data_IF_797202427055
#
_entry.id   IF_797202427055
#
_cell.length_a   1.000
_cell.length_b   1.000
_cell.length_c   1.000
_cell.angle_alpha   90.00
_cell.angle_beta   90.00
_cell.angle_gamma   90.00
#
_symmetry.space_group_name_H-M   'P 1'
#
loop_
_entity.id
_entity.type
_entity.pdbx_description
1 polymer ?
#
# COMPACT_ATOMS: atom_id res chain seq x y z
N UNK A 1 9.23 -9.19 4.32
CA UNK A 1 9.30 -8.12 5.70
C UNK A 1 7.12 -8.02 5.27
N UNK A 2 6.76 -7.79 6.34
CA UNK A 2 5.58 -7.20 6.14
C UNK A 2 5.07 -6.25 7.25
N UNK A 3 4.36 -5.29 6.97
CA UNK A 3 4.10 -4.33 7.65
C UNK A 3 2.59 -4.17 7.87
N UNK A 4 1.61 -4.13 9.10
CA UNK A 4 0.49 -4.09 9.53
C UNK A 4 0.93 -3.52 11.16
N UNK A 5 1.13 -1.89 10.72
CA UNK A 5 1.50 -1.28 12.33
C UNK A 5 0.41 -0.18 12.25
N UNK A 6 0.80 0.84 12.97
CA UNK A 6 0.01 1.91 12.82
C UNK A 6 -0.72 2.45 11.71
N UNK A 7 -2.36 2.22 11.42
CA UNK A 7 -2.69 2.55 10.48
C UNK A 7 -3.03 3.93 10.11
N UNK A 8 -2.02 4.37 10.31
CA UNK A 8 -1.79 6.01 9.63
C UNK A 8 -1.28 6.44 8.66
N UNK A 9 -1.05 6.87 7.68
CA UNK A 9 -0.20 7.27 6.11
C UNK A 9 1.11 7.90 6.69
N UNK A 10 1.38 8.39 7.26
CA UNK A 10 3.14 8.65 8.10
C UNK A 10 3.50 8.37 8.43
N UNK A 11 2.87 7.50 9.40
CA UNK A 11 3.51 6.02 10.04
C UNK A 11 4.49 5.06 9.05
N UNK A 12 2.69 4.39 8.14
CA UNK A 12 2.88 3.72 7.21
C UNK A 12 4.08 3.92 5.79
N UNK A 13 3.89 5.15 5.74
CA UNK A 13 5.04 5.81 4.84
C UNK A 13 6.52 5.71 5.18
N UNK A 14 7.24 6.14 6.23
CA UNK A 14 7.94 5.86 6.87
C UNK A 14 8.28 4.25 7.06
N UNK A 15 7.54 3.66 7.50
CA UNK A 15 7.96 1.78 7.92
C UNK A 15 7.62 1.15 6.19
N UNK A 16 7.06 1.66 5.15
CA UNK A 16 7.52 1.02 3.91
C UNK A 16 8.89 1.69 3.14
N UNK A 17 9.35 3.35 3.56
CA UNK A 17 10.53 3.77 2.71
C UNK A 17 11.48 3.05 3.73
N UNK A 18 11.81 2.69 4.94
CA UNK A 18 12.50 2.09 5.73
C UNK A 18 12.87 0.50 5.80
N UNK A 19 11.81 -0.29 5.50
CA UNK A 19 11.79 -1.40 4.81
C UNK A 19 12.36 -1.58 3.58
N UNK A 20 12.03 -0.96 2.42
CA UNK A 20 12.11 -0.50 1.21
C UNK A 20 13.90 -0.90 1.40
N UNK A 21 14.81 0.14 1.95
CA UNK A 21 16.16 0.65 2.49
C UNK A 21 17.17 -0.57 3.28
N UNK A 22 16.04 -1.76 3.00
CA UNK A 22 16.87 -2.61 3.91
C UNK A 22 16.47 -4.01 3.48
N UNK A 23 15.73 -3.87 2.35
CA UNK A 23 14.95 -5.23 1.29
C UNK A 23 16.04 -5.97 0.32
N UNK A 24 16.09 -7.13 0.69
CA UNK A 24 17.00 -7.77 -0.40
C UNK A 24 16.43 -7.76 -1.80
N UNK A 25 17.45 -7.78 -3.01
CA UNK A 25 17.28 -7.56 -4.01
C UNK A 25 16.05 -8.60 -4.90
N UNK A 26 15.65 -9.86 -3.74
CA UNK A 26 14.82 -10.47 -4.01
C UNK A 26 13.81 -10.70 -3.33
N UNK A 27 13.97 -9.83 -2.09
CA UNK A 27 12.41 -10.13 -1.32
C UNK A 27 11.22 -9.39 -1.63
N UNK A 28 10.60 -9.97 -0.76
CA UNK A 28 9.06 -9.26 -0.63
C UNK A 28 8.77 -8.38 0.36
N UNK A 29 8.48 -6.98 0.14
CA UNK A 29 7.63 -6.40 1.01
C UNK A 29 5.78 -6.15 0.84
N UNK A 30 5.53 -6.90 1.83
CA UNK A 30 3.83 -6.70 2.08
C UNK A 30 3.13 -5.51 3.15
N UNK A 31 2.45 -5.00 2.39
CA UNK A 31 1.84 -4.15 3.34
C UNK A 31 0.28 -4.34 3.31
N UNK A 32 -0.45 -4.42 4.77
CA UNK A 32 -2.00 -4.60 5.11
C UNK A 32 -2.85 -3.45 5.02
N UNK A 33 -3.87 -3.49 4.73
CA UNK A 33 -4.77 -2.61 4.61
C UNK A 33 -4.99 -1.35 3.63
N UNK A 34 -4.42 -1.82 2.31
CA UNK A 34 -5.05 -0.52 1.60
C UNK A 34 -6.20 -0.38 0.56
N UNK A 35 -7.08 -1.64 0.97
CA UNK A 35 -8.49 -0.89 0.52
C UNK A 35 -9.34 -1.04 1.54
N UNK A 36 -9.96 -0.10 1.81
CA UNK A 36 -10.74 0.13 2.73
C UNK A 36 -12.06 0.09 2.13
N UNK A 37 -12.96 -0.54 2.99
CA UNK A 37 -14.27 -0.65 2.47
C UNK A 37 -15.73 0.60 2.40
N UNK A 38 -15.46 1.23 3.80
CA UNK A 38 -15.91 2.56 4.06
C UNK A 38 -15.32 3.45 4.16
N UNK A 39 -16.13 4.16 4.41
CA UNK A 39 -15.26 5.91 5.39
C UNK A 39 -14.66 5.90 6.78
N UNK A 40 -15.77 4.90 7.67
CA UNK A 40 -15.78 4.54 8.62
C UNK A 40 -14.47 3.40 8.68
N UNK A 41 -14.10 2.83 8.00
CA UNK A 41 -13.35 1.99 8.45
C UNK A 41 -11.85 3.05 7.83
N UNK A 42 -11.86 3.84 6.99
CA UNK A 42 -10.76 4.76 6.58
C UNK A 42 -10.20 5.73 7.65
N UNK A 43 -11.15 6.11 8.85
CA UNK A 43 -11.32 7.31 9.17
C UNK A 43 -9.95 7.33 10.08
N UNK A 44 -9.43 8.49 9.71
CA UNK A 44 -8.16 8.83 11.27
C UNK A 44 -8.72 9.99 12.28
N UNK A 45 -8.96 10.11 13.55
CA UNK A 45 -8.19 8.71 14.50
C UNK A 45 -10.04 7.51 14.02
N UNK A 46 -9.51 6.40 14.46
CA UNK A 46 -10.36 5.33 14.69
C UNK A 46 -11.47 5.10 15.11
N UNK A 47 -12.62 5.34 14.79
CA UNK A 47 -13.98 5.37 15.54
C UNK A 47 -14.53 3.50 15.59
N UNK A 48 -14.04 2.75 15.12
CA UNK A 48 -14.45 1.50 15.30
C UNK A 48 -13.40 0.28 14.97
N UNK A 49 -13.62 -1.12 15.76
CA UNK A 49 -13.27 -2.35 15.81
C UNK A 49 -12.27 -1.99 14.58
N UNK A 50 -13.40 -2.72 13.17
CA UNK A 50 -12.63 -2.81 11.61
C UNK A 50 -11.96 -1.44 11.43
N UNK A 51 -11.21 -1.31 11.22
CA UNK A 51 -10.13 -0.22 10.85
C UNK A 51 -8.96 -0.44 10.09
N UNK A 52 -9.26 -0.17 9.14
CA UNK A 52 -7.92 -0.32 7.71
C UNK A 52 -6.85 1.45 7.97
N UNK A 53 -7.71 2.97 8.77
CA UNK A 53 -6.79 3.58 8.81
C UNK A 53 -6.51 4.76 6.68
N UNK A 54 -5.92 5.24 7.30
CA UNK A 54 -5.72 5.56 5.41
C UNK A 54 -4.45 5.71 5.33
N UNK A 55 -3.87 4.34 4.96
CA UNK A 55 -2.77 3.87 4.64
C UNK A 55 -2.46 3.13 3.10
N UNK A 56 -4.09 3.00 2.55
CA UNK A 56 -4.02 3.50 0.70
C UNK A 56 -3.26 4.56 0.13
N UNK A 57 -3.51 5.66 0.64
CA UNK A 57 -2.45 7.01 0.21
C UNK A 57 -0.98 6.58 -0.03
N UNK A 58 0.05 4.91 0.97
CA UNK A 58 1.08 5.01 0.36
C UNK A 58 0.89 3.99 -0.60
N UNK A 59 -0.17 3.38 -1.11
CA UNK A 59 -0.62 2.21 -2.18
C UNK A 59 -0.59 3.14 -3.01
N UNK A 60 -1.16 4.57 -3.29
CA UNK A 60 -0.64 5.57 -4.29
C UNK A 60 0.53 5.71 -4.76
N UNK A 61 1.20 6.60 -3.51
CA UNK A 61 2.41 6.89 -3.56
C UNK A 61 2.96 5.91 -4.21
N UNK A 62 3.41 4.38 -3.97
CA UNK A 62 4.04 3.34 -4.29
C UNK A 62 3.72 2.33 -6.17
N UNK A 63 1.96 3.06 -6.17
CA UNK A 63 1.91 2.91 -7.71
C UNK A 63 2.96 4.23 -8.96
N UNK A 64 2.80 4.91 -8.28
CA UNK A 64 3.67 5.94 -9.21
C UNK A 64 5.21 6.26 -8.47
N UNK A 65 5.46 5.29 -7.90
CA UNK A 65 7.24 5.12 -7.56
C UNK A 65 8.44 4.19 -8.82
N UNK A 66 9.32 4.48 -8.51
CA UNK A 66 10.13 4.12 -9.96
C UNK A 66 11.11 2.70 -9.33
N UNK A 67 11.45 1.84 -10.40
CA UNK A 67 11.88 0.84 -9.92
C UNK A 67 11.66 -0.29 -8.54
N UNK A 68 10.06 0.15 -8.49
CA UNK A 68 8.92 -0.59 -7.97
C UNK A 68 8.50 -1.72 -9.44
N UNK A 69 7.98 -2.77 -8.44
CA UNK A 69 6.63 -3.61 -9.21
C UNK A 69 5.90 -4.02 -8.17
N UNK A 70 4.88 -3.05 -8.11
CA UNK A 70 3.87 -3.36 -6.81
C UNK A 70 2.67 -3.52 -7.41
N UNK A 71 1.49 -4.11 -6.73
CA UNK A 71 0.05 -4.67 -7.13
C UNK A 71 -0.36 -4.64 -5.60
N UNK A 72 -1.86 -5.16 -5.79
CA UNK A 72 -2.49 -5.11 -4.57
C UNK A 72 -3.29 -6.26 -4.70
N UNK A 73 -3.44 -7.59 -3.91
CA UNK A 73 -4.24 -7.99 -4.27
C UNK A 73 -5.77 -7.86 -3.51
N UNK A 74 -6.61 -8.07 -3.97
CA UNK A 74 -7.94 -7.39 -4.06
C UNK A 74 -8.73 -8.53 -2.72
N UNK A 75 -8.04 -8.80 -1.64
CA UNK A 75 -8.20 -9.61 -0.40
C UNK A 75 -8.04 -9.19 0.73
N UNK A 76 -8.51 -9.79 2.26
CA UNK A 76 -8.44 -9.16 3.30
C UNK A 76 -8.08 -7.87 3.30
N UNK A 77 -9.00 -7.00 3.33
CA UNK A 77 -8.91 -5.36 3.33
C UNK A 77 -7.97 -4.95 2.41
N UNK A 78 -7.13 -5.56 1.25
CA UNK A 78 -6.31 -5.02 0.45
C UNK A 78 -4.76 -5.33 0.75
N UNK A 79 -3.95 -6.76 0.24
CA UNK A 79 -2.93 -6.77 0.27
C UNK A 79 -1.76 -6.57 -0.50
N UNK A 80 -1.13 -5.23 -0.11
CA UNK A 80 0.14 -4.35 -1.20
C UNK A 80 1.30 -5.69 -1.21
N UNK A 81 1.75 -5.83 -2.13
CA UNK A 81 3.50 -6.87 -2.00
C UNK A 81 3.81 -5.82 -3.30
N UNK A 82 5.30 -6.02 -2.96
CA UNK A 82 5.97 -5.82 -3.85
C UNK A 82 7.50 -5.97 -3.68
N UNK A 83 8.41 -5.90 -5.15
CA UNK A 83 9.67 -6.28 -5.20
C UNK A 83 10.69 -4.77 -5.58
N UNK A 84 12.16 -4.78 -5.64
CA UNK A 84 12.82 -3.65 -6.09
C UNK A 84 13.30 -4.69 -7.47
N UNK A 85 13.08 -3.97 -8.78
CA UNK A 85 13.23 -4.48 -9.64
C UNK A 85 15.23 -3.61 -9.91
N UNK A 86 15.27 -2.78 -9.59
CA UNK A 86 16.81 -2.22 -9.21
C UNK A 86 17.32 -2.31 -8.06
N UNK A 87 18.22 -2.34 -8.03
CA UNK A 87 19.78 -1.86 -6.11
C UNK A 87 18.52 -0.26 -6.20
N UNK A 88 18.59 0.82 -7.08
CA UNK A 88 18.50 2.05 -6.99
C UNK A 88 16.55 1.89 -7.09
N UNK A 89 15.80 2.89 -6.28
CA UNK A 89 14.78 2.63 -6.39
C UNK A 89 14.51 3.99 -6.10
N UNK A 90 13.17 4.91 -6.35
CA UNK A 90 12.51 6.21 -6.00
C UNK A 90 11.19 5.84 -5.90
N UNK A 91 11.10 6.46 -4.35
CA UNK A 91 9.74 6.46 -3.68
C UNK A 91 9.03 7.91 -3.87
N UNK A 92 7.84 7.64 -4.95
CA UNK A 92 7.24 9.35 -5.12
C UNK A 92 6.43 9.63 -3.87
N UNK A 93 6.89 10.38 -3.33
CA UNK A 93 5.74 11.43 -2.10
C UNK A 93 4.82 12.17 -3.11
N UNK A 94 4.12 11.99 -2.85
CA UNK A 94 2.20 13.11 -3.36
C UNK A 94 2.02 13.70 -2.29
N UNK A 95 1.79 15.37 -2.56
CA UNK A 95 1.76 16.43 -2.11
C UNK A 95 0.31 16.53 -1.82
N UNK A 96 -0.15 17.07 -0.57
CA UNK A 96 -1.72 16.95 0.02
C UNK A 96 -2.57 15.64 0.52
N UNK A 97 -1.51 14.69 0.05
CA UNK A 97 -2.49 13.42 -0.09
C UNK A 97 -3.30 13.39 2.14
N UNK A 98 -2.34 13.59 2.71
CA UNK A 98 -3.11 13.69 3.77
C UNK A 98 -3.98 14.36 4.19
N UNK A 99 -4.81 15.93 3.85
CA UNK A 99 -6.15 16.19 3.75
C UNK A 99 -7.32 14.95 3.16
N UNK A 100 -6.98 13.99 2.36
CA UNK A 100 -8.03 13.06 1.42
C UNK A 100 -8.17 12.52 2.44
N UNK A 101 -9.81 12.12 1.83
CA UNK A 101 -10.34 11.52 2.76
C UNK A 101 -11.32 9.88 1.88
N UNK A 102 -12.34 9.17 2.56
CA UNK A 102 -12.70 7.77 1.40
C UNK A 102 -13.44 8.42 0.12
N UNK A 103 -13.84 9.68 0.52
CA UNK A 103 -14.38 10.24 -1.26
C UNK A 103 -13.48 10.24 -2.02
N UNK A 104 -12.36 10.38 -1.77
CA UNK A 104 -11.53 10.63 -2.79
C UNK A 104 -10.31 9.60 -3.30
N UNK A 105 -10.41 8.66 -2.25
CA UNK A 105 -9.92 7.47 -2.16
C UNK A 105 -11.01 6.86 -3.84
N UNK A 106 -12.21 6.59 -3.53
CA UNK A 106 -12.76 6.15 -4.45
C UNK A 106 -12.96 6.65 -5.70
N UNK A 107 -12.99 8.17 -6.33
CA UNK A 107 -11.93 8.66 -7.24
C UNK A 107 -10.68 8.19 -7.79
N UNK A 108 -9.84 7.92 -6.94
CA UNK A 108 -8.59 7.47 -7.06
C UNK A 108 -8.24 5.94 -7.27
N UNK A 109 -9.25 5.34 -6.55
CA UNK A 109 -8.95 3.52 -6.88
C UNK A 109 -8.86 3.26 -8.06
N UNK A 110 -8.86 3.94 -9.54
CA UNK A 110 -8.52 3.46 -10.69
C UNK A 110 -6.93 3.33 -11.07
N UNK A 111 -6.06 4.08 -10.13
CA UNK A 111 -5.27 4.43 -10.23
C UNK A 111 -4.26 3.57 -9.38
N UNK A 112 -4.75 2.77 -8.45
CA UNK A 112 -4.08 1.20 -8.06
C UNK A 112 -4.14 -0.06 -8.33
N UNK A 113 -2.82 -0.42 -8.24
CA UNK A 113 -2.42 -1.85 -9.60
C UNK A 113 -3.27 -3.02 -8.75
N UNK A 114 -4.75 -2.79 -8.56
CA UNK A 114 -5.31 -3.83 -7.68
C UNK A 114 -5.80 -5.01 -8.55
N UNK A 115 -5.04 -6.66 -8.33
CA UNK A 115 -5.38 -7.32 -8.81
C UNK A 115 -6.48 -8.06 -8.15
N UNK A 116 -6.94 -9.70 -8.72
CA UNK A 116 -7.42 -10.29 -7.81
C UNK A 116 -6.32 -11.31 -7.14
N UNK A 117 -6.99 -12.12 -6.34
CA UNK A 117 -5.92 -12.97 -5.26
C UNK A 117 -5.48 -13.95 -6.26
N UNK A 118 -5.59 -14.68 -7.31
CA UNK A 118 -4.83 -15.59 -8.32
C UNK A 118 -3.93 -14.97 -8.73
N UNK A 119 -4.39 -14.22 -9.60
CA UNK A 119 -3.04 -13.37 -10.10
C UNK A 119 -2.22 -12.40 -8.81
N UNK A 120 -2.10 -12.36 -8.24
CA UNK A 120 -1.57 -12.23 -6.89
C UNK A 120 -0.33 -13.09 -6.67
N UNK A 121 -0.74 -14.50 -5.97
CA UNK A 121 -0.69 -15.71 -6.13
C UNK A 121 0.86 -15.58 -6.77
N UNK A 122 -0.15 -16.14 -7.87
CA UNK A 122 0.82 -16.46 -9.42
C UNK A 122 1.84 -15.86 -9.09
N UNK A 123 1.95 -14.14 -9.26
CA UNK A 123 2.67 -13.12 -9.15
C UNK A 123 3.82 -13.80 -8.05
N UNK A 124 3.75 -13.78 -6.94
CA UNK A 124 4.16 -14.20 -5.56
C UNK A 124 5.25 -15.39 -5.84
N UNK A 125 4.50 -16.42 -6.78
CA UNK A 125 5.25 -17.51 -6.64
C UNK A 125 6.33 -17.51 -7.93
N UNK A 126 5.73 -16.99 -8.77
CA UNK A 126 6.76 -16.86 -10.26
C UNK A 126 7.86 -15.67 -10.19
N UNK A 127 7.66 -14.71 -9.34
CA UNK A 127 8.09 -13.69 -9.16
C UNK A 127 9.64 -13.57 -8.96
#
# INVERSE_FOLDING_TARGET
IFIDGLHHYDQCQRDVINSLNCLNKKGFLFIHDLLPLDWRMELVPRIQGRWNGDVWKVGLELAKSKNLKFYIADMDSGVGFLQKTKDKFTYTKIDNLKNLRFIDYLKIYKQLPVIDAERALHKIING
#
